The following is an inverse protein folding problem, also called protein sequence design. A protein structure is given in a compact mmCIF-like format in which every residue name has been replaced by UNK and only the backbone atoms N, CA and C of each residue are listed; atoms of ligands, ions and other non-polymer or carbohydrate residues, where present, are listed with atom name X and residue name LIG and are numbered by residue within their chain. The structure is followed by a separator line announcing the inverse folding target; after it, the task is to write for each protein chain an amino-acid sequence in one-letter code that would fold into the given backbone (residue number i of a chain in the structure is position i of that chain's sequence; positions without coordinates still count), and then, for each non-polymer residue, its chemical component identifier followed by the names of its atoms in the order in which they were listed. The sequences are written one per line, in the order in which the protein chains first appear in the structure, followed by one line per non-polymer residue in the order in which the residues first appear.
data_IF_291728587576
#
_entry.id   IF_291728587576
#
_cell.length_a   1.000
_cell.length_b   1.000
_cell.length_c   1.000
_cell.angle_alpha   90.00
_cell.angle_beta   90.00
_cell.angle_gamma   90.00
#
_symmetry.space_group_name_H-M   'P 1'
#
loop_
_entity.id
_entity.type
_entity.pdbx_description
1 polymer ?
#
# COMPACT_ATOMS: atom_id res chain seq x y z
N UNK A 1 -10.47 8.46 20.84
CA UNK A 1 -9.83 8.17 19.58
C UNK A 1 -10.50 6.86 19.09
N UNK A 2 -9.85 5.73 19.77
CA UNK A 2 -10.27 4.56 19.24
C UNK A 2 -11.42 4.18 19.29
N UNK A 3 -12.88 4.63 20.10
CA UNK A 3 -14.20 4.18 19.76
C UNK A 3 -14.86 4.94 18.54
N UNK A 4 -14.36 5.66 17.84
CA UNK A 4 -14.76 6.31 16.69
C UNK A 4 -14.07 5.49 15.68
N UNK A 5 -12.84 5.09 15.59
CA UNK A 5 -12.18 4.07 14.80
C UNK A 5 -12.95 3.13 14.56
N UNK A 6 -13.25 2.19 16.33
CA UNK A 6 -14.29 1.33 16.02
C UNK A 6 -15.95 1.34 15.00
N UNK A 7 -16.26 2.26 15.47
CA UNK A 7 -17.68 2.72 14.72
C UNK A 7 -17.16 2.80 13.49
N UNK A 8 -16.76 3.82 13.01
CA UNK A 8 -16.00 3.70 11.50
C UNK A 8 -15.71 2.16 10.98
N UNK A 9 -15.22 1.37 11.45
CA UNK A 9 -14.72 -0.05 11.20
C UNK A 9 -16.28 -0.80 11.04
N UNK A 10 -16.92 -0.57 11.66
CA UNK A 10 -18.18 -1.21 11.94
C UNK A 10 -19.13 -0.68 10.82
N UNK A 11 -19.51 0.42 10.91
CA UNK A 11 -20.43 1.09 10.02
C UNK A 11 -20.12 1.07 8.22
N UNK A 12 -18.74 1.12 7.46
CA UNK A 12 -17.85 0.65 6.42
C UNK A 12 -18.10 -0.83 6.06
N UNK A 13 -18.20 -1.88 7.04
CA UNK A 13 -17.82 -2.93 7.07
C UNK A 13 -16.40 -3.45 7.01
N UNK A 14 -15.36 -2.86 6.90
CA UNK A 14 -14.07 -2.93 6.59
C UNK A 14 -13.70 -4.60 6.81
N UNK A 15 -14.78 -5.26 7.22
CA UNK A 15 -13.88 -6.62 7.65
C UNK A 15 -14.37 -7.42 6.01
N UNK A 16 -15.17 -7.02 5.31
CA UNK A 16 -15.20 -7.73 4.12
C UNK A 16 -13.93 -7.58 3.62
N UNK A 17 -13.19 -6.42 3.27
CA UNK A 17 -12.05 -6.42 2.78
C UNK A 17 -10.96 -6.81 2.69
N UNK A 18 -10.53 -7.70 4.21
CA UNK A 18 -9.65 -8.80 4.24
C UNK A 18 -9.76 -10.26 3.45
N UNK A 19 -10.96 -10.44 3.06
CA UNK A 19 -11.27 -11.26 2.09
C UNK A 19 -10.33 -10.96 0.83
N UNK A 20 -10.41 -9.64 0.17
CA UNK A 20 -9.89 -9.42 -0.87
C UNK A 20 -8.31 -9.07 -0.61
N UNK A 21 -7.90 -8.45 0.50
CA UNK A 21 -6.47 -9.32 1.04
C UNK A 21 -6.08 -10.63 1.00
N UNK A 22 -6.50 -11.13 1.34
CA UNK A 22 -6.30 -12.56 1.00
C UNK A 22 -6.14 -13.46 -0.18
N UNK A 23 -7.11 -12.62 -1.29
CA UNK A 23 -7.07 -12.77 -2.62
C UNK A 23 -6.14 -12.44 -2.88
N UNK A 24 -5.57 -11.04 -2.51
CA UNK A 24 -4.37 -10.51 -3.00
C UNK A 24 -3.11 -11.19 -3.16
N UNK A 25 -3.44 -11.35 -1.35
CA UNK A 25 -1.65 -12.11 -1.48
C UNK A 25 -1.35 -13.93 -1.93
N UNK A 26 -2.36 -14.41 -2.29
CA UNK A 26 -2.73 -15.72 -2.92
C UNK A 26 -2.49 -14.94 -4.22
N UNK A 27 -2.74 -14.42 -5.04
CA UNK A 27 -2.86 -13.82 -6.74
C UNK A 27 -1.26 -13.66 -6.40
N UNK A 28 -0.61 -12.36 -6.07
CA UNK A 28 0.59 -12.31 -5.90
C UNK A 28 1.60 -13.38 -5.84
N UNK A 29 1.51 -14.46 -4.97
CA UNK A 29 2.20 -15.12 -4.66
C UNK A 29 2.16 -16.41 -6.25
N UNK A 30 1.07 -16.60 -7.09
CA UNK A 30 1.21 -17.12 -7.55
C UNK A 30 1.55 -16.85 -9.21
N UNK A 31 1.33 -15.10 -9.19
CA UNK A 31 1.88 -14.23 -10.33
C UNK A 31 3.47 -14.65 -10.23
N UNK A 32 4.04 -14.67 -8.90
CA UNK A 32 5.57 -14.37 -9.16
C UNK A 32 6.00 -15.70 -9.16
N UNK A 33 5.31 -16.71 -8.32
CA UNK A 33 5.63 -18.13 -9.11
C UNK A 33 5.91 -18.65 -10.43
N UNK A 34 4.67 -18.16 -11.05
CA UNK A 34 4.92 -18.54 -12.44
C UNK A 34 5.61 -17.85 -13.21
N UNK A 35 6.31 -16.44 -12.90
CA UNK A 35 7.09 -15.96 -13.55
C UNK A 35 8.97 -16.71 -13.35
N UNK A 36 8.71 -17.00 -11.78
CA UNK A 36 9.90 -17.65 -11.78
C UNK A 36 10.00 -19.51 -12.07
N UNK A 37 9.13 -20.03 -12.51
CA UNK A 37 8.66 -21.07 -13.68
C UNK A 37 9.17 -20.79 -14.83
N UNK A 38 8.62 -20.07 -15.39
CA UNK A 38 8.93 -19.43 -17.00
C UNK A 38 9.84 -18.95 -17.15
N UNK A 39 11.05 -18.24 -16.55
CA UNK A 39 12.44 -17.80 -16.24
C UNK A 39 13.16 -19.47 -16.26
N UNK A 40 12.82 -20.44 -15.97
CA UNK A 40 13.30 -21.71 -15.45
C UNK A 40 13.64 -22.29 -17.20
N UNK A 41 12.67 -22.05 -17.93
CA UNK A 41 12.74 -22.34 -19.03
C UNK A 41 13.48 -21.67 -20.57
N UNK A 42 14.25 -20.20 -20.06
CA UNK A 42 14.88 -19.69 -21.34
C UNK A 42 16.45 -19.39 -20.33
N UNK A 43 17.37 -19.40 -20.62
CA UNK A 43 18.51 -19.13 -20.04
C UNK A 43 18.86 -18.15 -20.01
N UNK A 44 18.54 -17.47 -19.03
CA UNK A 44 18.36 -16.23 -18.22
C UNK A 44 18.05 -16.67 -16.89
N UNK A 45 19.00 -16.72 -16.37
CA UNK A 45 19.54 -17.19 -14.78
C UNK A 45 19.01 -15.95 -13.75
N UNK A 46 18.14 -15.25 -14.17
CA UNK A 46 17.91 -13.79 -13.81
C UNK A 46 16.74 -14.01 -12.40
N UNK A 47 16.40 -15.04 -11.98
CA UNK A 47 15.58 -15.20 -11.08
C UNK A 47 15.90 -16.82 -9.70
N UNK A 48 17.46 -17.12 -10.27
CA UNK A 48 17.76 -18.12 -8.97
C UNK A 48 18.27 -17.84 -7.72
N UNK A 49 18.00 -15.95 -7.77
CA UNK A 49 18.54 -15.58 -6.56
C UNK A 49 17.44 -14.98 -5.28
N UNK A 50 17.05 -15.41 -4.20
CA UNK A 50 16.28 -15.18 -2.92
C UNK A 50 15.88 -13.78 -2.71
N UNK A 51 17.00 -12.88 -3.20
CA UNK A 51 17.10 -11.36 -3.45
C UNK A 51 16.05 -10.81 -4.53
N UNK A 52 16.44 -11.51 -5.57
CA UNK A 52 15.69 -11.02 -6.94
C UNK A 52 14.04 -11.06 -6.93
N UNK A 53 14.27 -12.54 -5.94
CA UNK A 53 12.35 -12.96 -6.31
C UNK A 53 11.67 -12.13 -4.73
N UNK A 54 12.70 -11.94 -4.12
CA UNK A 54 11.95 -11.29 -2.91
C UNK A 54 11.76 -9.33 -2.94
N UNK A 55 12.51 -8.99 -4.19
CA UNK A 55 12.38 -7.39 -4.66
C UNK A 55 11.41 -7.58 -5.72
N UNK A 56 10.96 -8.28 -6.19
CA UNK A 56 10.14 -8.25 -7.39
C UNK A 56 9.05 -8.76 -6.43
N UNK A 57 8.30 -10.00 -5.92
CA UNK A 57 7.59 -9.97 -5.07
C UNK A 57 6.83 -8.32 -4.15
N UNK A 58 8.10 -7.81 -3.98
CA UNK A 58 8.16 -6.31 -2.89
C UNK A 58 6.96 -5.83 -3.47
N UNK A 59 7.74 -5.58 -5.00
CA UNK A 59 6.94 -4.67 -6.36
C UNK A 59 5.46 -4.85 -6.47
N UNK A 60 5.12 -5.96 -6.43
CA UNK A 60 3.71 -6.27 -6.28
C UNK A 60 2.84 -6.22 -5.33
N UNK A 61 3.55 -6.74 -4.10
CA UNK A 61 3.07 -6.10 -2.78
C UNK A 61 2.49 -4.53 -2.80
N UNK A 62 3.73 -3.99 -2.82
CA UNK A 62 3.67 -1.77 -3.20
C UNK A 62 2.59 -1.74 -3.69
N UNK A 63 2.77 -1.73 -4.85
CA UNK A 63 1.82 -1.32 -6.25
C UNK A 63 -0.28 -1.97 -5.60
N UNK A 64 -0.34 -3.38 -5.37
CA UNK A 64 -1.75 -3.51 -4.86
C UNK A 64 -1.92 -2.90 -3.69
N UNK A 65 -1.25 -3.23 -2.82
CA UNK A 65 -1.35 -2.65 -1.46
C UNK A 65 -1.91 -0.89 -1.20
N UNK A 66 -1.24 -0.19 -2.14
CA UNK A 66 -1.14 0.96 -2.56
C UNK A 66 -2.34 1.47 -3.49
N UNK A 67 -3.05 0.75 -4.45
CA UNK A 67 -4.59 1.17 -5.30
C UNK A 67 -5.34 0.26 -3.88
N UNK A 68 -5.06 -0.38 -2.97
CA UNK A 68 -6.05 -0.99 -2.61
C UNK A 68 -6.26 0.21 -1.66
N UNK A 69 -5.58 0.73 -0.38
CA UNK A 69 -5.38 2.00 0.11
C UNK A 69 -6.17 3.03 -0.43
N UNK A 70 -6.16 3.69 -1.72
CA UNK A 70 -6.26 4.11 -2.44
C UNK A 70 -8.02 4.22 -2.15
N UNK A 71 -8.23 3.28 -2.91
CA UNK A 71 -9.81 1.97 -3.05
C UNK A 71 -10.72 2.53 -1.36
N UNK A 72 -9.91 2.27 -0.49
CA UNK A 72 -10.66 2.09 0.64
C UNK A 72 -10.15 3.31 1.30
N UNK A 73 -9.94 4.72 1.08
CA UNK A 73 -9.88 5.68 1.25
C UNK A 73 -10.91 6.85 0.32
N UNK A 74 -10.93 6.43 -1.14
CA UNK A 74 -12.16 7.05 -1.62
C UNK A 74 -13.31 6.40 -0.86
N UNK A 75 -13.55 5.33 -0.58
CA UNK A 75 -14.94 4.87 -0.14
C UNK A 75 -15.50 5.56 1.04
N UNK A 76 -13.81 5.67 2.31
CA UNK A 76 -14.58 6.24 3.31
C UNK A 76 -14.51 8.65 3.67
N UNK A 77 -13.50 8.71 2.47
CA UNK A 77 -13.19 10.10 2.51
C UNK A 77 -14.49 10.52 1.53
N UNK A 78 -14.48 10.01 0.50
CA UNK A 78 -14.46 10.85 -1.07
C UNK A 78 -16.34 10.64 -1.77
N UNK A 79 -16.42 9.48 -1.21
CA UNK A 79 -17.75 9.46 -1.48
C UNK A 79 -18.55 9.69 -0.28
N UNK A 80 -18.56 10.64 0.69
CA UNK A 80 -19.12 11.26 1.74
C UNK A 80 -19.23 12.77 1.29
N UNK A 81 -17.83 12.80 0.87
CA UNK A 81 -17.43 14.93 0.18
C UNK A 81 -18.68 14.65 -1.68
N UNK A 82 -18.34 13.89 -2.02
CA UNK A 82 -19.41 13.53 -3.46
C UNK A 82 -21.01 13.35 -3.18
N UNK A 83 -20.89 12.83 -2.29
CA UNK A 83 -22.57 12.70 -1.94
C UNK A 83 -23.15 13.71 -1.12
N UNK A 84 -22.84 14.78 -0.75
CA UNK A 84 -23.11 15.49 0.19
C UNK A 84 -23.49 15.12 1.51
N UNK A 85 -22.99 14.03 1.72
CA UNK A 85 -23.42 13.04 3.44
C UNK A 85 -22.64 13.81 4.10
N UNK A 86 -21.64 14.70 3.88
CA UNK A 86 -20.96 15.41 5.00
C UNK A 86 -22.11 16.48 6.16
N UNK A 87 -22.62 16.98 5.11
CA UNK A 87 -24.30 17.42 5.66
C UNK A 87 -24.74 17.24 7.03
N UNK A 88 -24.81 15.53 7.12
CA UNK A 88 -24.95 14.54 8.10
C UNK A 88 -23.96 14.49 9.05
N UNK A 89 -22.87 14.74 8.83
CA UNK A 89 -21.73 14.64 9.79
C UNK A 89 -21.91 16.55 10.44
N UNK A 90 -22.33 17.34 9.79
CA UNK A 90 -22.83 18.54 10.50
C UNK A 90 -23.44 18.92 11.78
N UNK A 91 -24.60 17.79 11.49
CA UNK A 91 -25.52 17.48 12.67
C UNK A 91 -24.50 16.69 13.64
N UNK A 92 -23.31 16.54 13.29
CA UNK A 92 -22.92 15.65 14.80
C UNK A 92 -21.95 16.80 15.60
N UNK A 93 -22.02 16.79 16.82
CA UNK A 93 -21.63 17.95 17.70
C UNK A 93 -20.03 17.30 17.86
N UNK A 94 -19.29 17.07 17.20
CA UNK A 94 -17.65 16.61 17.07
C UNK A 94 -17.12 16.98 16.51
N UNK A 95 -16.02 17.66 16.40
CA UNK A 95 -15.08 18.22 15.63
C UNK A 95 -14.67 17.62 14.52
N UNK A 96 -14.84 18.22 13.54
CA UNK A 96 -14.45 17.98 11.99
C UNK A 96 -13.67 17.33 11.95
N UNK A 97 -12.24 17.79 12.65
CA UNK A 97 -10.78 17.75 12.39
C UNK A 97 -10.76 16.14 13.01
N UNK A 98 -11.45 15.99 14.11
CA UNK A 98 -11.29 14.73 14.97
C UNK A 98 -11.73 13.34 13.94
N UNK A 99 -12.65 13.91 12.97
CA UNK A 99 -13.05 12.86 12.47
C UNK A 99 -12.65 12.27 11.54
N UNK A 100 -12.02 13.21 10.34
CA UNK A 100 -11.42 13.40 9.01
C UNK A 100 -9.91 12.28 9.94
N UNK A 101 -9.35 12.99 11.14
CA UNK A 101 -7.99 12.41 11.49
C UNK A 101 -8.47 10.90 11.61
N UNK A 102 -9.23 10.22 12.35
CA UNK A 102 -9.84 9.32 12.55
C UNK A 102 -9.58 8.10 11.37
N UNK A 103 -10.73 8.91 10.34
CA UNK A 103 -10.40 7.87 8.86
C UNK A 103 -8.88 7.90 7.98
N UNK A 104 -7.97 8.89 8.48
CA UNK A 104 -6.63 8.54 8.13
C UNK A 104 -6.12 7.95 8.35
N UNK A 105 -6.06 7.43 9.87
CA UNK A 105 -5.44 6.69 10.90
C UNK A 105 -6.00 5.66 10.54
N UNK A 106 -7.30 5.36 9.87
CA UNK A 106 -7.64 3.92 9.90
C UNK A 106 -6.89 3.62 8.41
N UNK A 107 -6.78 4.34 7.30
CA UNK A 107 -6.39 4.00 5.96
C UNK A 107 -4.86 3.21 6.01
N UNK A 108 -4.39 4.53 7.09
CA UNK A 108 -2.85 4.33 7.62
C UNK A 108 -2.24 2.96 8.01
N UNK A 109 -3.30 2.35 8.77
CA UNK A 109 -3.08 1.40 9.96
C UNK A 109 -3.39 0.30 8.78
N UNK A 110 -4.33 0.51 8.55
CA UNK A 110 -4.63 -0.96 7.33
C UNK A 110 -3.67 -0.99 6.26
N UNK A 111 -3.30 -0.03 5.43
CA UNK A 111 -2.41 -0.23 4.71
C UNK A 111 -0.64 -0.78 5.17
N UNK A 112 -0.65 -0.40 6.75
CA UNK A 112 1.06 -0.72 7.28
C UNK A 112 0.35 -1.95 7.67
N UNK A 113 -0.70 -2.34 8.26
CA UNK A 113 -0.65 -4.00 8.86
C UNK A 113 -0.60 -4.79 7.51
N UNK A 114 -1.50 -4.68 6.38
CA UNK A 114 -1.88 -5.42 5.30
C UNK A 114 -0.53 -5.86 5.06
N UNK A 115 0.23 -4.71 4.21
CA UNK A 115 1.78 -5.08 3.61
C UNK A 115 2.58 -5.68 4.54
N UNK A 116 3.11 -5.67 6.12
CA UNK A 116 3.48 -6.59 7.08
C UNK A 116 2.99 -8.06 6.64
N UNK A 117 1.85 -8.38 6.89
CA UNK A 117 1.04 -9.47 6.70
C UNK A 117 1.16 -10.00 5.41
N UNK A 118 1.41 -9.28 4.02
CA UNK A 118 1.29 -9.63 3.01
C UNK A 118 3.14 -10.19 2.89
N UNK A 119 3.64 -9.65 3.30
CA UNK A 119 4.93 -9.67 3.14
C UNK A 119 5.53 -10.83 3.99
N UNK A 120 5.53 -11.12 5.34
CA UNK A 120 5.47 -12.14 6.11
C UNK A 120 4.74 -13.37 5.47
N UNK A 121 3.62 -13.16 4.89
CA UNK A 121 2.62 -14.21 4.52
C UNK A 121 3.61 -14.98 2.80
N UNK A 122 3.88 -13.97 2.34
CA UNK A 122 4.95 -14.43 1.04
C UNK A 122 6.35 -15.00 1.54
N UNK A 123 7.00 -14.22 2.53
CA UNK A 123 8.47 -15.15 2.43
C UNK A 123 8.14 -16.09 3.48
N UNK A 124 7.40 -16.40 4.10
CA UNK A 124 6.85 -18.15 4.35
C UNK A 124 6.34 -18.63 3.25
N UNK A 125 5.52 -18.40 2.44
CA UNK A 125 5.30 -19.27 1.33
C UNK A 125 6.33 -20.10 0.39
N UNK A 126 7.60 -19.31 0.27
CA UNK A 126 8.72 -18.97 -0.13
C UNK A 126 9.08 -20.35 0.30
N UNK A 127 9.57 -20.10 1.92
CA UNK A 127 10.40 -21.08 2.58
C UNK A 127 9.74 -22.46 2.44
N UNK A 128 8.50 -22.64 2.22
CA UNK A 128 7.89 -24.02 2.51
C UNK A 128 7.59 -24.71 0.93
N UNK A 129 7.38 -23.75 0.12
CA UNK A 129 7.47 -24.04 -1.27
C UNK A 129 8.94 -24.31 -2.01
N UNK A 130 9.72 -23.78 -1.28
CA UNK A 130 11.37 -24.28 -2.03
C UNK A 130 11.85 -25.21 -2.02
N UNK A 131 11.43 -26.53 -1.24
CA UNK A 131 12.13 -27.73 -1.25
C UNK A 131 11.09 -28.98 -1.96
N UNK A 132 9.90 -28.31 -2.31
CA UNK A 132 8.94 -28.56 -3.62
C UNK A 132 9.29 -28.66 -4.93
N UNK A 133 9.29 -27.39 -5.38
CA UNK A 133 9.49 -26.90 -6.81
C UNK A 133 10.91 -26.41 -6.84
N UNK A 134 11.72 -26.65 -6.02
CA UNK A 134 13.68 -26.22 -6.11
C UNK A 134 13.48 -24.78 -6.90
N UNK A 135 12.79 -24.14 -6.79
CA UNK A 135 12.61 -22.30 -7.30
C UNK A 135 14.00 -21.46 -6.98
N UNK A 136 14.83 -21.67 -6.22
CA UNK A 136 15.82 -21.66 -5.74
C UNK A 136 17.06 -22.44 -5.34
N UNK A 137 18.11 -21.84 -5.66
CA UNK A 137 19.51 -23.08 -5.67
C UNK A 137 20.00 -22.75 -4.23
N UNK A 138 19.89 -21.72 -4.07
CA UNK A 138 20.04 -21.31 -2.43
C UNK A 138 19.40 -21.79 -1.27
N UNK A 139 19.85 -22.37 -0.34
CA UNK A 139 19.55 -22.88 1.06
C UNK A 139 18.75 -21.09 1.70
N UNK A 140 17.37 -21.15 1.94
CA UNK A 140 16.80 -20.13 2.49
C UNK A 140 17.48 -20.10 4.29
N UNK A 141 18.16 -19.30 4.57
CA UNK A 141 18.53 -19.87 6.12
C UNK A 141 17.58 -18.65 6.98
N UNK A 142 16.93 -18.94 7.96
CA UNK A 142 15.92 -18.31 9.16
C UNK A 142 16.57 -16.81 9.28
N UNK A 143 17.86 -16.62 9.15
CA UNK A 143 18.48 -15.31 9.52
C UNK A 143 18.28 -14.55 8.63
N UNK A 144 18.28 -14.71 6.86
CA UNK A 144 17.69 -13.81 5.84
C UNK A 144 16.53 -13.18 6.12
N UNK A 145 15.08 -14.34 6.51
CA UNK A 145 14.09 -13.71 6.88
C UNK A 145 14.55 -12.89 8.15
N UNK A 146 14.60 -13.29 9.29
CA UNK A 146 14.77 -12.08 9.99
C UNK A 146 15.69 -11.06 10.04
N UNK A 147 16.56 -10.78 9.38
CA UNK A 147 17.44 -9.96 8.84
C UNK A 147 16.27 -8.60 7.40
N UNK A 148 15.17 -8.88 7.40
CA UNK A 148 14.34 -8.23 6.12
C UNK A 148 12.93 -8.10 7.06
N UNK A 149 13.33 -8.76 8.34
CA UNK A 149 11.96 -7.69 9.32
C UNK A 149 12.47 -6.36 9.32
N UNK A 150 13.41 -6.20 9.74
CA UNK A 150 13.38 -4.36 10.13
C UNK A 150 13.22 -3.40 8.72
N UNK A 151 13.89 -4.18 7.08
CA UNK A 151 13.65 -3.12 6.40
C UNK A 151 12.12 -3.22 5.51
N UNK A 152 11.38 -4.39 6.10
CA UNK A 152 9.88 -4.40 6.14
C UNK A 152 9.20 -3.41 6.53
N UNK A 153 9.43 -3.07 7.79
CA UNK A 153 9.05 -2.45 9.08
C UNK A 153 8.93 -0.83 8.05
N UNK A 154 10.53 -0.60 7.77
CA UNK A 154 10.58 0.84 7.11
C UNK A 154 9.77 1.07 6.22
N UNK A 155 10.00 -0.05 5.43
CA UNK A 155 9.30 0.21 3.75
C UNK A 155 7.81 0.69 3.96
N UNK A 156 6.82 -0.35 4.55
CA UNK A 156 5.68 -0.36 5.20
C UNK A 156 5.28 0.89 5.97
N UNK A 157 5.75 1.38 6.92
CA UNK A 157 5.81 2.80 6.85
C UNK A 157 6.12 3.70 6.03
N UNK A 158 7.26 3.84 4.60
CA UNK A 158 6.85 4.79 3.92
C UNK A 158 5.68 4.74 2.62
N UNK A 159 5.70 3.58 2.19
CA UNK A 159 4.29 3.12 1.49
C UNK A 159 2.95 3.57 2.02
N UNK A 160 2.48 3.31 3.27
CA UNK A 160 1.64 3.67 3.93
C UNK A 160 1.08 5.48 3.86
N UNK A 161 2.81 6.16 3.91
CA UNK A 161 2.51 7.50 4.16
C UNK A 161 2.36 8.23 2.57
N UNK A 162 3.17 7.69 1.71
CA UNK A 162 2.52 7.59 0.40
C UNK A 162 1.34 7.15 -0.37
N UNK A 163 0.74 6.45 0.33
CA UNK A 163 -0.47 6.09 0.48
C UNK A 163 -1.89 7.06 0.33
N UNK A 164 -1.73 8.09 0.91
CA UNK A 164 -2.13 9.11 1.74
C UNK A 164 -1.94 10.34 0.21
N UNK A 165 -1.26 10.64 -0.71
CA UNK A 165 -0.98 11.25 -1.45
C UNK A 165 -2.19 11.57 -2.33
N UNK A 166 -2.94 10.28 -2.97
CA UNK A 166 -3.92 10.07 -3.89
C UNK A 166 -5.11 11.44 -3.17
N UNK A 167 -4.81 10.74 -1.92
CA UNK A 167 -6.40 11.85 -1.21
C UNK A 167 -6.24 13.45 -2.28
N UNK A 168 -5.38 14.02 -2.15
CA UNK A 168 -4.71 15.36 -2.08
C UNK A 168 -6.42 15.44 -4.01
N UNK A 169 -5.70 14.78 -4.92
CA UNK A 169 -6.37 14.74 -6.13
C UNK A 169 -7.46 14.39 -5.97
N UNK A 170 -7.83 13.43 -5.29
CA UNK A 170 -9.46 12.70 -4.93
C UNK A 170 -10.45 13.81 -4.49
N UNK A 171 -10.20 14.64 -3.45
CA UNK A 171 -10.46 15.49 -2.40
C UNK A 171 -11.11 16.67 -3.75
N UNK A 172 -9.74 17.18 -4.49
CA UNK A 172 -9.99 18.57 -5.37
C UNK A 172 -10.77 17.85 -6.59
N UNK A 173 -11.15 16.54 -7.14
CA UNK A 173 -12.09 16.55 -8.11
C UNK A 173 -13.65 15.96 -7.75
N UNK A 174 -13.50 15.89 -6.49
CA UNK A 174 -14.56 14.37 -5.76
C UNK A 174 -14.54 13.67 -6.54
N UNK A 175 -13.98 12.43 -6.78
CA UNK A 175 -14.11 11.52 -7.52
C UNK A 175 -13.30 10.10 -7.13
N UNK A 176 -14.02 9.37 -7.50
CA UNK A 176 -13.43 7.99 -7.27
C UNK A 176 -12.39 7.76 -7.86
N UNK A 177 -12.65 7.37 -9.35
CA UNK A 177 -11.74 7.04 -10.23
C UNK A 177 -10.32 7.79 -10.06
N UNK A 178 -10.37 9.46 -10.22
CA UNK A 178 -9.24 10.33 -10.04
C UNK A 178 -8.32 9.36 -8.89
N UNK A 179 -8.97 9.06 -7.74
CA UNK A 179 -8.44 8.84 -6.93
C UNK A 179 -7.52 7.21 -7.23
N UNK A 180 -8.12 6.40 -7.62
CA UNK A 180 -7.27 5.20 -7.66
C UNK A 180 -6.02 5.56 -8.69
N UNK A 181 -6.48 6.15 -10.39
CA UNK A 181 -5.71 6.42 -11.17
C UNK A 181 -4.51 7.30 -10.51
N UNK A 182 -4.45 8.39 -9.40
CA UNK A 182 -3.50 8.90 -9.14
C UNK A 182 -2.55 8.11 -8.39
N UNK A 183 -3.17 6.98 -7.86
CA UNK A 183 -2.72 6.04 -6.60
C UNK A 183 -1.47 5.14 -7.43
N UNK A 184 -2.22 4.56 -8.87
CA UNK A 184 -1.67 4.10 -9.82
C UNK A 184 -0.31 4.49 -10.60
N UNK A 185 -0.77 5.67 -10.96
CA UNK A 185 0.61 6.65 -11.53
C UNK A 185 1.71 6.88 -10.53
N UNK A 186 1.46 6.93 -9.14
CA UNK A 186 2.14 7.10 -8.04
C UNK A 186 3.09 5.91 -8.11
N UNK A 187 2.21 4.66 -7.65
CA UNK A 187 2.81 3.74 -7.92
C UNK A 187 3.74 3.26 -9.11
N UNK A 188 3.41 3.38 -10.68
CA UNK A 188 4.33 3.10 -11.59
C UNK A 188 5.19 4.06 -11.52
N UNK A 189 5.18 5.18 -11.10
CA UNK A 189 6.92 6.53 -10.95
C UNK A 189 7.76 5.25 -9.77
N UNK A 190 7.35 5.23 -8.36
CA UNK A 190 8.17 4.56 -7.54
C UNK A 190 8.44 3.49 -7.86
N UNK A 191 7.99 2.75 -8.90
CA UNK A 191 8.83 1.03 -9.18
C UNK A 191 9.23 1.10 -10.52
N UNK A 192 9.61 2.35 -10.85
CA UNK A 192 9.95 2.63 -12.17
C UNK A 192 11.64 2.14 -11.94
N UNK A 193 12.28 1.69 -13.00
CA UNK A 193 13.91 1.14 -13.43
C UNK A 193 14.48 2.19 -13.88
N UNK A 194 15.41 2.46 -13.22
CA UNK A 194 16.51 3.62 -13.46
C UNK A 194 17.85 3.15 -13.93
N UNK A 195 18.16 2.66 -14.95
CA UNK A 195 19.81 2.47 -15.21
C UNK A 195 19.82 1.97 -16.52
N UNK A 196 21.15 1.76 -17.11
CA UNK A 196 21.51 1.44 -18.44
C UNK A 196 22.17 -0.16 -17.32
N UNK A 197 21.32 -1.37 -18.50
CA UNK A 197 21.81 -2.34 -18.71
C UNK A 197 21.74 -3.72 -17.10
N UNK A 198 22.36 -4.82 -17.06
CA UNK A 198 21.99 -5.75 -15.90
C UNK A 198 22.09 -4.99 -14.52
N UNK A 199 22.49 -3.60 -14.11
CA UNK A 199 22.33 -2.46 -12.47
C UNK A 199 20.58 -1.86 -12.51
N UNK A 200 19.70 -2.64 -12.64
CA UNK A 200 18.76 -1.80 -13.23
C UNK A 200 18.15 -1.46 -11.85
N UNK A 201 18.09 -0.64 -10.92
CA UNK A 201 17.70 -0.04 -9.43
C UNK A 201 16.12 0.79 -9.90
N UNK A 202 15.72 0.44 -9.24
CA UNK A 202 14.28 1.06 -9.01
C UNK A 202 13.93 1.99 -7.92
N UNK A 203 13.38 3.13 -8.68
CA UNK A 203 13.61 4.52 -7.72
C UNK A 203 13.19 4.47 -6.60
N UNK A 204 12.30 3.25 -6.60
CA UNK A 204 12.00 3.13 -4.46
C UNK A 204 13.49 2.70 -3.49
N UNK A 205 14.60 2.46 -4.26
CA UNK A 205 15.65 1.61 -3.66
C UNK A 205 16.26 2.41 -3.25
N UNK A 206 16.42 3.96 -3.63
CA UNK A 206 17.14 5.25 -3.37
C UNK A 206 16.32 5.75 -2.40
N UNK A 207 16.61 5.83 -0.86
CA UNK A 207 16.27 5.54 0.23
C UNK A 207 15.38 7.07 0.42
N UNK A 208 16.07 8.22 -0.21
CA UNK A 208 16.04 9.60 -0.31
C UNK A 208 14.76 9.76 -0.67
N UNK A 209 13.81 8.61 -2.29
CA UNK A 209 12.72 9.36 -3.01
C UNK A 209 11.65 8.82 -1.74
N UNK A 210 11.39 7.85 -1.58
CA UNK A 210 10.45 7.06 -0.56
C UNK A 210 9.96 7.90 0.58
N UNK A 211 10.97 8.77 1.27
CA UNK A 211 11.50 9.63 2.42
C UNK A 211 10.70 10.82 2.33
N UNK A 212 10.95 11.46 1.00
CA UNK A 212 10.10 12.97 1.12
C UNK A 212 8.95 12.49 0.18
N UNK A 213 8.48 11.74 -0.39
CA UNK A 213 6.79 11.41 -0.84
C UNK A 213 6.16 10.81 0.16
N UNK A 214 6.82 10.33 1.41
CA UNK A 214 6.03 10.09 2.86
C UNK A 214 5.43 11.23 3.09
N UNK A 215 6.44 12.35 3.41
CA UNK A 215 6.38 13.57 3.96
C UNK A 215 5.32 14.30 3.44
N UNK A 216 5.82 14.44 2.13
CA UNK A 216 4.56 14.78 1.06
C UNK A 216 3.10 14.42 1.49
N UNK A 217 2.97 12.55 1.45
CA UNK A 217 1.82 12.73 1.91
C UNK A 217 1.26 13.09 3.37
N UNK A 218 1.90 12.55 4.06
CA UNK A 218 1.56 13.14 5.60
C UNK A 218 1.85 14.80 5.44
N UNK A 219 1.99 15.73 4.73
CA UNK A 219 1.73 17.58 4.81
C UNK A 219 0.67 17.50 3.97
N UNK A 220 0.40 16.87 2.73
CA UNK A 220 -1.03 16.54 2.10
C UNK A 220 -2.32 16.66 3.42
N UNK A 221 -1.97 15.02 3.91
CA UNK A 221 -2.99 14.67 4.95
C UNK A 221 -3.23 15.78 5.80
N UNK A 222 -1.99 16.41 6.74
CA UNK A 222 -2.25 17.76 7.24
C UNK A 222 -3.37 18.79 6.76
N UNK A 223 -3.02 18.75 4.85
CA UNK A 223 -3.40 20.45 4.52
C UNK A 223 -4.76 20.15 4.19
N UNK A 224 -5.00 18.45 4.05
CA UNK A 224 -6.70 18.34 4.13
C UNK A 224 -7.53 18.26 5.48
N UNK A 225 -7.02 18.50 6.68
CA UNK A 225 -7.22 19.05 7.91
C UNK A 225 -7.64 20.53 7.68
N UNK A 226 -6.98 21.16 7.46
CA UNK A 226 -6.95 22.56 7.27
C UNK A 226 -7.57 23.69 6.84
N UNK A 227 -8.33 22.83 5.48
CA UNK A 227 -9.14 23.22 4.46
C UNK A 227 -10.62 23.05 4.90
N UNK A 228 -10.62 21.75 5.29
CA UNK A 228 -12.59 21.81 6.15
C UNK A 228 -12.66 22.83 6.34
N UNK A 229 -12.41 23.83 7.45
CA UNK A 229 -12.96 24.75 7.96
C UNK A 229 -13.14 26.07 6.73
N UNK A 230 -12.37 25.99 5.75
CA UNK A 230 -12.65 27.28 4.87
C UNK A 230 -13.56 26.78 4.00
N UNK A 231 -13.77 25.30 3.40
CA UNK A 231 -14.50 24.81 2.11
C UNK A 231 -15.84 25.12 2.11
N UNK A 232 -16.75 25.83 3.51
CA UNK A 232 -17.75 25.85 3.96
C UNK A 232 -18.29 27.23 4.10
N UNK A 233 -17.43 28.22 3.43
CA UNK A 233 -18.02 29.95 3.74
C UNK A 233 -18.20 30.01 2.13
N UNK A 234 -18.47 29.50 1.27
CA UNK A 234 -19.36 29.25 -0.46
C UNK A 234 -20.02 28.82 -0.28
#
# INVERSE_FOLDING_TARGET
MFKLMKLEWKKHKLSSYFKGVAICIITIFAAVSLMGLGAKGEADAALTDFTKYMTLANIFIRMTFLIFSAVILSRLVIDEYKNKTIQLSFMYPLQRKMLMRAKLTIVFSFCFISMIIATFTISLLIFFMNPMIGLIETPITMEEIIATVPATFISAFMISGISLIPLFFGMRKKSTPTTITSAVIIGMLMNSNVGPGNGQVSMYDFIFIPIVLCLLGIFISYLSYRKIDKIDVA
#
